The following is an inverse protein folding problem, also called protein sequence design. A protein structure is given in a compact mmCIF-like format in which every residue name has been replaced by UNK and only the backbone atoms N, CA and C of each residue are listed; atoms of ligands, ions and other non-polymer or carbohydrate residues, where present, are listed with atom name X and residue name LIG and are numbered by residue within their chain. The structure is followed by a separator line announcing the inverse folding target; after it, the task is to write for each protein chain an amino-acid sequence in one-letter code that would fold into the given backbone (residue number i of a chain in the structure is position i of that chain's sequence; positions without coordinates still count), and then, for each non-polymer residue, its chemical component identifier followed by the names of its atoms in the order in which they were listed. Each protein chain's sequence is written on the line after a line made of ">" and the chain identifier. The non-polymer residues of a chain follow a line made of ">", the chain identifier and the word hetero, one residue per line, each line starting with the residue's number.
data_IF_166094122067
#
_entry.id   IF_166094122067
#
_cell.length_a   1.000
_cell.length_b   1.000
_cell.length_c   1.000
_cell.angle_alpha   90.00
_cell.angle_beta   90.00
_cell.angle_gamma   90.00
#
_symmetry.space_group_name_H-M   'P 1'
#
loop_
_entity.id
_entity.type
_entity.pdbx_description
1 polymer ?
#
# COMPACT_ATOMS: atom_id res chain seq x y z
N UNK A 1 -20.44 5.20 -8.63
CA UNK A 1 -20.98 4.12 -7.42
C UNK A 1 -19.79 3.96 -6.59
N UNK A 2 -18.52 3.34 -6.82
CA UNK A 2 -17.69 2.92 -6.01
C UNK A 2 -17.47 4.01 -4.80
N UNK A 3 -16.43 5.21 -4.99
CA UNK A 3 -16.61 5.75 -3.83
C UNK A 3 -17.57 6.42 -2.97
N UNK A 4 -18.61 6.27 -3.31
CA UNK A 4 -19.80 6.37 -2.39
C UNK A 4 -20.51 4.80 -1.53
N UNK A 5 -20.13 4.03 -2.30
CA UNK A 5 -20.30 2.38 -1.16
C UNK A 5 -18.80 2.41 -0.53
N UNK A 6 -17.46 3.13 -0.76
CA UNK A 6 -16.72 3.23 0.40
C UNK A 6 -16.84 4.02 1.74
N UNK A 7 -17.14 5.18 1.19
CA UNK A 7 -17.87 6.19 2.20
C UNK A 7 -19.04 5.57 2.93
N UNK A 8 -19.97 4.81 2.44
CA UNK A 8 -21.07 4.16 3.46
C UNK A 8 -20.51 3.13 4.38
N UNK A 9 -19.67 2.26 4.24
CA UNK A 9 -19.54 1.53 4.56
C UNK A 9 -18.09 2.09 5.44
N UNK A 10 -17.27 2.49 5.14
CA UNK A 10 -16.47 3.46 5.95
C UNK A 10 -17.44 3.81 7.58
N UNK A 11 -18.54 4.59 6.87
CA UNK A 11 -19.29 5.24 8.13
C UNK A 11 -19.81 4.36 8.74
N UNK A 12 -20.31 3.17 8.29
CA UNK A 12 -21.17 2.32 8.85
C UNK A 12 -20.10 1.14 9.86
N UNK A 13 -18.79 0.46 9.19
CA UNK A 13 -17.67 0.23 10.34
C UNK A 13 -17.55 0.99 11.16
N UNK A 14 -17.49 2.00 11.04
CA UNK A 14 -16.67 3.33 12.78
C UNK A 14 -18.21 3.35 13.39
N UNK A 15 -19.22 3.84 12.94
CA UNK A 15 -20.58 4.01 13.98
C UNK A 15 -20.97 2.91 14.48
N UNK A 16 -20.86 1.58 13.85
CA UNK A 16 -21.12 0.42 14.53
C UNK A 16 -19.73 -0.70 15.50
N UNK A 17 -18.07 0.12 15.38
CA UNK A 17 -17.39 -0.53 15.50
C UNK A 17 -17.33 -1.18 17.36
N UNK A 18 -18.29 -0.23 17.89
CA UNK A 18 -18.64 -0.63 19.36
C UNK A 18 -19.46 -2.18 19.25
N UNK A 19 -20.73 -1.99 18.86
CA UNK A 19 -21.30 -2.91 18.60
C UNK A 19 -20.81 -4.15 18.00
N UNK A 20 -20.30 -4.66 16.82
CA UNK A 20 -19.38 -5.12 16.16
C UNK A 20 -18.40 -6.27 17.17
N UNK A 21 -17.67 -5.24 17.95
CA UNK A 21 -16.78 -6.28 18.79
C UNK A 21 -17.36 -6.84 19.92
N UNK A 22 -18.51 -5.90 20.09
CA UNK A 22 -19.40 -6.81 21.35
C UNK A 22 -19.78 -8.02 21.33
N UNK A 23 -20.13 -8.23 20.06
CA UNK A 23 -20.71 -9.85 19.18
C UNK A 23 -19.63 -10.87 19.09
N UNK A 24 -18.44 -10.46 19.17
CA UNK A 24 -17.45 -11.35 19.00
C UNK A 24 -16.55 -11.33 20.47
N UNK A 25 -16.92 -10.75 21.25
CA UNK A 25 -16.64 -10.87 22.73
C UNK A 25 -17.32 -10.96 23.59
N UNK A 26 -18.22 -11.41 23.53
CA UNK A 26 -19.32 -11.36 24.80
C UNK A 26 -19.33 -10.34 25.67
N UNK A 27 -20.22 -10.53 26.81
CA UNK A 27 -20.65 -10.01 28.18
C UNK A 27 -19.69 -9.92 28.74
N UNK A 28 -18.95 -8.56 29.51
CA UNK A 28 -18.09 -8.71 30.48
C UNK A 28 -16.63 -8.15 29.74
N UNK A 29 -16.25 -8.07 28.33
CA UNK A 29 -15.08 -7.28 28.06
C UNK A 29 -15.08 -6.11 27.57
N UNK A 30 -15.72 -5.10 28.56
CA UNK A 30 -16.10 -3.75 27.96
C UNK A 30 -14.97 -2.76 27.84
N UNK A 31 -13.65 -3.01 28.87
CA UNK A 31 -12.71 -2.38 28.46
C UNK A 31 -11.78 -2.73 26.86
N UNK A 32 -11.80 -4.10 26.50
CA UNK A 32 -10.95 -4.31 25.22
C UNK A 32 -12.06 -3.91 24.09
N UNK A 33 -13.20 -3.84 24.16
CA UNK A 33 -14.78 -3.12 22.80
C UNK A 33 -14.25 -1.79 23.25
N UNK A 34 -14.05 -1.06 24.09
CA UNK A 34 -13.57 -0.14 24.14
C UNK A 34 -12.48 0.74 23.82
N UNK A 35 -11.29 0.22 23.54
CA UNK A 35 -10.30 -0.11 23.27
C UNK A 35 -10.24 0.04 21.68
N UNK A 36 -10.44 -1.03 21.55
CA UNK A 36 -10.71 -1.82 20.05
C UNK A 36 -11.47 -0.70 19.12
N UNK A 37 -12.50 0.20 19.76
CA UNK A 37 -13.52 0.98 18.90
C UNK A 37 -12.52 2.39 18.67
N UNK A 38 -11.31 1.91 18.93
CA UNK A 38 -10.12 3.27 18.70
C UNK A 38 -9.41 3.31 17.35
N UNK A 39 -9.41 1.47 16.72
CA UNK A 39 -8.88 1.17 15.72
C UNK A 39 -9.10 1.67 14.75
N UNK A 40 -10.13 1.27 14.10
CA UNK A 40 -11.18 2.06 13.16
C UNK A 40 -11.01 3.48 12.65
N UNK A 41 -11.02 4.24 14.09
CA UNK A 41 -10.91 5.52 13.83
C UNK A 41 -9.80 6.16 13.42
N UNK A 42 -8.31 5.94 13.94
CA UNK A 42 -7.24 6.08 13.56
C UNK A 42 -6.64 5.51 12.46
N UNK A 43 -7.27 4.68 12.30
CA UNK A 43 -7.22 3.68 10.50
C UNK A 43 -7.30 4.75 9.25
N UNK A 44 -9.03 4.47 9.62
CA UNK A 44 -9.36 5.44 8.48
C UNK A 44 -9.15 6.49 8.47
N UNK A 45 -8.40 7.54 9.45
CA UNK A 45 -7.54 9.10 9.40
C UNK A 45 -6.06 8.75 8.94
N UNK A 46 -5.60 7.52 8.36
CA UNK A 46 -4.24 7.16 8.26
C UNK A 46 -4.57 6.48 6.62
N UNK A 47 -5.17 6.21 6.22
CA UNK A 47 -5.52 5.90 4.72
C UNK A 47 -4.63 5.90 3.88
N UNK A 48 -4.76 7.69 3.73
CA UNK A 48 -4.18 8.24 2.54
C UNK A 48 -2.24 7.72 2.73
N UNK A 49 -1.85 7.32 3.89
CA UNK A 49 -0.72 7.04 3.71
C UNK A 49 -0.60 5.74 3.24
N UNK A 50 -2.07 4.65 3.88
CA UNK A 50 -1.45 3.49 3.13
C UNK A 50 -1.77 3.21 1.80
N UNK A 51 -2.89 4.34 1.14
CA UNK A 51 -2.57 4.23 -0.33
C UNK A 51 -1.61 4.51 -0.98
N UNK A 52 -0.79 5.73 -0.34
CA UNK A 52 0.56 6.67 -0.88
C UNK A 52 2.03 5.20 -1.33
N UNK A 53 1.59 4.48 -0.01
CA UNK A 53 2.76 3.59 -0.11
C UNK A 53 2.73 2.60 -0.88
N UNK A 54 0.84 1.91 -1.21
CA UNK A 54 1.13 0.99 -2.10
C UNK A 54 1.05 1.60 -3.67
N UNK A 55 0.95 2.91 -3.69
CA UNK A 55 1.32 3.69 -4.99
C UNK A 55 2.79 3.59 -5.54
N UNK A 56 3.12 4.20 -4.49
CA UNK A 56 4.95 4.13 -4.74
C UNK A 56 5.22 2.56 -4.58
N UNK A 57 4.82 1.59 -3.86
CA UNK A 57 5.28 0.08 -4.05
C UNK A 57 4.85 -0.28 -5.58
N UNK A 58 3.60 -0.20 -6.41
CA UNK A 58 3.20 -0.36 -7.33
C UNK A 58 4.29 0.48 -8.55
N UNK A 59 4.59 1.56 -8.40
CA UNK A 59 5.20 2.43 -9.30
C UNK A 59 6.45 1.36 -8.89
N UNK A 60 7.11 1.18 -8.37
CA UNK A 60 8.91 0.83 -7.99
C UNK A 60 8.59 -0.54 -9.05
N UNK A 61 7.57 -1.88 -8.23
CA UNK A 61 7.26 -3.15 -9.05
C UNK A 61 7.14 -3.01 -10.77
N UNK A 62 6.30 -1.99 -11.07
CA UNK A 62 5.88 -1.53 -12.53
C UNK A 62 7.49 -0.86 -13.58
N UNK A 63 8.25 0.09 -12.97
CA UNK A 63 9.68 0.67 -13.46
C UNK A 63 10.62 -0.57 -13.08
N UNK A 64 9.90 -1.93 -13.16
CA UNK A 64 11.15 -2.48 -13.07
C UNK A 64 12.40 -2.59 -11.89
N UNK A 65 12.58 -1.69 -11.11
CA UNK A 65 13.03 -1.33 -9.77
C UNK A 65 12.78 -2.03 -9.03
N UNK A 66 12.38 -3.04 -8.52
CA UNK A 66 11.82 -4.21 -8.08
C UNK A 66 12.44 -4.36 -6.64
N UNK A 67 13.75 -4.39 -6.61
CA UNK A 67 14.63 -4.17 -5.49
C UNK A 67 14.15 -3.05 -4.57
N UNK A 68 14.33 -2.32 -4.76
CA UNK A 68 13.32 -1.14 -3.82
C UNK A 68 11.81 -1.33 -3.60
N UNK A 69 10.89 -1.79 -4.04
CA UNK A 69 9.56 -2.81 -3.56
C UNK A 69 9.95 -3.22 -2.28
N UNK A 70 11.41 -4.02 -2.60
CA UNK A 70 11.49 -5.08 -1.48
C UNK A 70 12.06 -4.24 -0.52
N UNK A 71 12.74 -3.67 -0.54
CA UNK A 71 13.19 -2.83 0.56
C UNK A 71 12.33 -1.86 1.14
N UNK A 72 11.36 -1.04 0.67
CA UNK A 72 9.78 -0.70 1.01
C UNK A 72 9.12 -1.91 1.77
N UNK A 73 9.31 -2.56 1.66
CA UNK A 73 8.36 -4.30 2.16
C UNK A 73 9.04 -4.49 3.59
N UNK A 74 10.27 -4.68 3.51
CA UNK A 74 11.27 -4.92 4.94
C UNK A 74 11.06 -3.56 5.80
N UNK A 75 11.20 -2.56 5.27
CA UNK A 75 10.91 -1.54 6.24
C UNK A 75 9.58 -1.10 7.04
N UNK A 76 8.79 -1.31 5.91
CA UNK A 76 7.19 -1.22 6.70
C UNK A 76 6.81 -2.41 7.72
N UNK A 77 7.32 -3.78 7.39
CA UNK A 77 7.18 -4.59 8.83
C UNK A 77 8.25 -4.22 9.75
N UNK A 78 9.31 -4.37 9.44
CA UNK A 78 10.25 -3.99 10.53
C UNK A 78 10.42 -2.78 11.55
N UNK A 79 9.80 -1.77 10.71
CA UNK A 79 9.53 -0.35 11.55
C UNK A 79 8.04 -0.64 12.24
N UNK A 80 7.63 -1.15 11.69
CA UNK A 80 5.83 -1.84 12.43
C UNK A 80 6.49 -2.44 13.63
N UNK A 81 7.15 -3.54 13.61
CA UNK A 81 7.67 -4.29 14.78
C UNK A 81 8.10 -3.63 16.06
N UNK A 82 9.63 -2.66 15.64
CA UNK A 82 9.99 -1.96 16.35
C UNK A 82 9.31 -0.48 17.26
N UNK A 83 8.05 -0.33 16.41
CA UNK A 83 7.63 0.85 16.97
C UNK A 83 6.47 0.30 17.70
N UNK A 84 6.00 -1.07 17.33
CA UNK A 84 4.94 -1.35 18.59
C UNK A 84 5.77 -1.62 19.95
N UNK A 85 7.27 -2.29 19.85
CA UNK A 85 7.62 -2.86 20.90
C UNK A 85 8.41 -1.44 21.84
N UNK A 86 8.66 -0.25 20.84
CA UNK A 86 9.09 0.73 21.64
C UNK A 86 8.09 1.49 22.64
N UNK A 87 7.10 1.48 21.59
CA UNK A 87 5.72 2.04 22.36
C UNK A 87 4.69 1.30 23.19
N UNK A 88 4.94 0.20 23.04
CA UNK A 88 4.59 -0.75 24.03
C UNK A 88 4.21 -0.24 25.46
N UNK A 89 5.65 0.19 25.91
CA UNK A 89 5.96 0.49 27.53
C UNK A 89 4.97 1.44 28.05
N UNK A 90 4.41 3.06 26.91
CA UNK A 90 4.19 4.06 27.35
C UNK A 90 3.02 3.89 26.89
N UNK A 91 2.13 3.21 25.81
CA UNK A 91 0.49 3.45 25.33
C UNK A 91 0.13 1.73 24.96
N UNK A 92 0.72 0.79 25.74
CA UNK A 92 0.21 -0.69 25.64
C UNK A 92 -0.49 -1.26 24.70
N UNK A 93 -1.43 -1.48 24.44
CA UNK A 93 -2.31 -2.24 23.58
C UNK A 93 -2.36 -1.01 22.35
N UNK A 94 -2.52 0.23 22.13
CA UNK A 94 -2.85 1.20 21.26
C UNK A 94 -1.40 1.07 20.91
N UNK A 95 -0.02 1.18 21.20
CA UNK A 95 1.54 0.78 20.63
C UNK A 95 0.79 0.19 19.64
N UNK A 96 0.19 -1.31 19.25
CA UNK A 96 0.34 -2.37 18.16
C UNK A 96 -0.35 -0.92 16.92
N UNK A 97 -1.61 -0.83 16.92
CA UNK A 97 -2.20 -0.09 16.06
C UNK A 97 -1.75 1.43 15.47
N UNK A 98 -0.82 2.38 16.52
CA UNK A 98 -0.34 3.25 15.83
C UNK A 98 1.10 3.12 15.33
N UNK A 99 1.52 1.80 15.52
CA UNK A 99 2.63 1.21 14.61
C UNK A 99 2.30 0.82 13.09
N UNK A 100 1.03 1.13 12.93
CA UNK A 100 0.12 0.50 11.03
C UNK A 100 1.12 2.62 10.47
N UNK A 101 0.44 3.18 11.45
CA UNK A 101 0.22 4.37 10.63
C UNK A 101 1.91 5.18 10.73
N UNK A 102 2.85 4.55 11.43
CA UNK A 102 4.34 5.06 11.45
C UNK A 102 5.14 3.83 10.72
N UNK A 103 4.58 2.66 10.60
CA UNK A 103 5.66 2.12 9.15
C UNK A 103 5.10 2.73 8.22
N UNK A 104 3.65 3.13 7.66
CA UNK A 104 3.49 3.23 6.66
C UNK A 104 3.99 4.45 6.26
N UNK A 105 4.20 6.27 7.23
CA UNK A 105 4.81 6.98 7.38
C UNK A 105 6.52 6.78 6.45
N UNK A 106 7.05 5.79 7.58
CA UNK A 106 8.36 5.76 7.34
C UNK A 106 8.21 5.08 5.89
N UNK A 107 7.85 3.94 4.92
CA UNK A 107 8.16 4.03 3.63
C UNK A 107 7.64 4.90 3.09
N UNK A 108 6.48 5.43 3.34
CA UNK A 108 6.13 6.70 2.00
C UNK A 108 7.51 7.51 1.90
N UNK A 109 7.85 7.95 3.21
CA UNK A 109 9.38 8.59 3.21
C UNK A 109 10.24 7.94 2.43
N UNK A 110 10.66 6.75 2.64
CA UNK A 110 12.04 6.03 1.65
C UNK A 110 11.38 5.91 0.58
N UNK A 111 9.94 5.48 0.03
CA UNK A 111 9.94 5.96 -1.40
C UNK A 111 10.08 6.96 -2.43
N UNK A 112 9.84 8.58 -1.47
CA UNK A 112 10.15 10.05 -1.74
C UNK A 112 11.14 9.85 -2.25
N UNK A 113 12.21 9.95 -0.98
CA UNK A 113 13.75 9.65 -1.27
C UNK A 113 14.38 8.54 -2.32
N UNK A 114 13.67 7.42 -2.74
CA UNK A 114 14.42 6.99 -3.72
C UNK A 114 13.95 7.13 -4.88
N UNK A 115 12.53 7.66 -5.08
CA UNK A 115 11.89 8.64 -6.62
C UNK A 115 12.79 9.93 -6.83
N UNK A 116 13.30 10.53 -5.64
CA UNK A 116 14.21 11.71 -5.89
C UNK A 116 15.57 11.10 -6.13
N UNK A 117 15.93 10.25 -6.34
CA UNK A 117 17.26 9.34 -6.10
C UNK A 117 17.07 8.92 -7.71
N UNK A 118 16.19 9.35 -8.71
CA UNK A 118 16.14 8.70 -9.71
C UNK A 118 16.98 7.48 -10.57
N UNK A 119 17.27 6.89 -9.48
CA UNK A 119 17.66 5.52 -9.68
C UNK A 119 17.33 4.63 -10.93
N UNK A 120 15.52 4.44 -10.46
CA UNK A 120 14.16 3.98 -10.83
C UNK A 120 14.28 4.41 -12.96
N UNK A 121 14.90 5.23 -13.29
CA UNK A 121 15.05 5.76 -14.40
C UNK A 121 16.02 4.31 -15.65
N UNK A 122 16.85 4.25 -14.33
CA UNK A 122 17.54 3.55 -15.10
C UNK A 122 17.40 1.99 -15.67
N UNK A 123 16.33 1.49 -15.25
CA UNK A 123 15.84 0.32 -15.27
C UNK A 123 14.81 0.51 -16.32
N UNK A 124 14.20 1.23 -16.44
CA UNK A 124 13.61 1.64 -18.06
C UNK A 124 13.91 0.28 -19.22
N UNK A 125 13.23 -0.64 -19.01
CA UNK A 125 13.41 -1.83 -19.88
C UNK A 125 12.72 -1.97 -21.42
N UNK A 126 12.28 -1.07 -21.36
CA UNK A 126 11.55 -0.67 -22.73
C UNK A 126 12.51 0.25 -23.71
N UNK A 127 13.72 -0.51 -24.30
CA UNK A 127 14.62 0.23 -24.99
C UNK A 127 13.60 -0.67 -26.39
N UNK A 128 12.37 -0.15 -26.81
CA UNK A 128 11.23 -0.80 -27.99
C UNK A 128 12.77 -0.62 -29.50
N UNK A 129 13.51 -1.97 -29.22
CA UNK A 129 13.95 -1.92 -30.46
C UNK A 129 12.73 -2.22 -31.31
N UNK A 130 12.38 -0.78 -32.27
CA UNK A 130 11.34 -1.47 -33.52
C UNK A 130 12.58 -2.05 -34.38
N UNK A 131 12.53 -3.41 -34.86
CA UNK A 131 13.41 -3.67 -35.40
C UNK A 131 12.28 -3.72 -36.97
N UNK A 132 12.55 -2.51 -37.12
CA UNK A 132 12.12 -2.08 -38.46
C UNK A 132 12.13 -3.75 -39.06
N UNK A 133 10.91 -4.57 -39.74
CA UNK A 133 11.25 -5.93 -40.37
C UNK A 133 11.72 -5.54 -41.61
N UNK A 134 13.35 -5.79 -41.70
CA UNK A 134 14.20 -6.07 -42.95
C UNK A 134 14.22 -7.59 -43.51
N UNK A 135 12.90 -8.12 -43.80
CA UNK A 135 12.47 -9.33 -44.40
C UNK A 135 12.76 -8.52 -45.87
N UNK A 136 12.83 -9.84 -46.88
CA UNK A 136 12.57 -9.31 -48.06
C UNK A 136 10.59 -10.14 -48.33
N UNK A 137 10.17 -8.80 -48.82
CA UNK A 137 8.76 -9.33 -48.96
C UNK A 137 8.61 -10.47 -49.59
N UNK A 138 8.45 -11.67 -49.09
CA UNK A 138 8.03 -12.88 -49.84
C UNK A 138 7.18 -12.52 -51.13
N UNK A 139 7.62 -12.95 -52.33
CA UNK A 139 6.36 -12.35 -53.76
C UNK A 139 5.35 -12.69 -53.65
N UNK A 140 4.84 -13.81 -53.03
CA UNK A 140 3.38 -14.22 -52.81
C UNK A 140 2.62 -13.44 -51.92
N UNK A 141 3.13 -12.59 -51.03
CA UNK A 141 2.17 -11.47 -50.37
C UNK A 141 2.30 -10.36 -50.99
N UNK A 142 2.75 -9.79 -52.36
CA UNK A 142 2.31 -8.95 -53.07
C UNK A 142 1.20 -9.14 -54.10
N UNK A 143 -0.46 -8.45 -52.94
CA UNK A 143 -1.46 -8.91 -54.00
C UNK A 143 -1.03 -7.84 -54.78
N UNK A 144 -1.05 -8.87 -56.34
CA UNK A 144 -1.00 -7.96 -57.68
C UNK A 144 -2.53 -7.72 -57.88
N UNK A 145 -2.75 -6.09 -57.49
CA UNK A 145 -3.80 -5.08 -57.40
C UNK A 145 -3.99 -5.34 -59.24
N UNK A 146 -4.67 -6.10 -59.85
CA UNK A 146 -5.41 -5.77 -61.16
C UNK A 146 -6.28 -4.75 -61.71
#
# INVERSE_FOLDING_TARGET
>A
MSVAFCVMASVIMVAFSHQLLSIFMGEGNEVVIAVGAEYPTVMASCYFLMATMYAFSGFFRGSGYTRMALYMSITSLGVRIVTSYALAPTIEASAIWWGLPVGWLTTVLLGIFAYRQGKWKNFALVKSKHKEWEGDVPGEMLVENE
#
